data_IF_394717403846
#
_entry.id   IF_394717403846
#
_cell.length_a   1.000
_cell.length_b   1.000
_cell.length_c   1.000
_cell.angle_alpha   90.00
_cell.angle_beta   90.00
_cell.angle_gamma   90.00
#
_symmetry.space_group_name_H-M   'P 1'
#
loop_
_entity.id
_entity.type
_entity.pdbx_description
1 polymer ?
#
# COMPACT_ATOMS: atom_id res chain seq x y z
N UNK A 1 -15.39 -19.49 2.28
CA UNK A 1 -15.07 -18.25 1.84
C UNK A 1 -13.67 -17.79 1.48
N UNK A 2 -13.25 -17.27 0.22
CA UNK A 2 -11.79 -16.58 0.14
C UNK A 2 -11.41 -15.39 -0.67
N UNK A 3 -10.76 -14.36 -0.29
CA UNK A 3 -10.08 -13.02 -0.75
C UNK A 3 -8.99 -13.42 -1.32
N UNK A 4 -8.66 -12.36 -2.33
CA UNK A 4 -7.55 -12.19 -3.38
C UNK A 4 -7.22 -13.41 -3.60
N UNK A 5 -8.34 -14.83 -4.03
CA UNK A 5 -7.26 -15.80 -4.61
C UNK A 5 -6.21 -15.67 -5.96
N UNK A 6 -6.77 -14.10 -6.93
CA UNK A 6 -6.33 -13.70 -8.37
C UNK A 6 -6.25 -12.58 -8.09
N UNK A 7 -5.43 -11.88 -8.74
CA UNK A 7 -5.32 -10.43 -8.45
C UNK A 7 -6.43 -9.51 -9.03
N UNK A 8 -6.97 -10.38 -10.14
CA UNK A 8 -8.62 -9.92 -10.58
C UNK A 8 -9.37 -9.53 -9.32
N UNK A 9 -9.41 -10.52 -8.89
CA UNK A 9 -10.42 -10.52 -7.07
C UNK A 9 -10.15 -8.88 -5.90
N UNK A 10 -9.11 -8.09 -6.55
CA UNK A 10 -9.12 -7.59 -5.91
C UNK A 10 -8.18 -6.12 -6.97
N UNK A 11 -9.63 -4.99 -7.01
CA UNK A 11 -9.08 -4.35 -7.54
C UNK A 11 -8.97 -3.01 -6.73
N UNK A 12 -7.97 -1.77 -7.21
CA UNK A 12 -8.21 -0.48 -6.36
C UNK A 12 -7.69 0.19 -7.13
N UNK A 13 -8.53 1.21 -7.29
CA UNK A 13 -8.50 2.72 -7.63
C UNK A 13 -8.03 4.13 -7.20
N UNK A 14 -6.75 4.40 -6.89
CA UNK A 14 -6.66 5.82 -5.93
C UNK A 14 -7.75 6.80 -6.67
N UNK A 15 -7.87 7.60 -5.67
CA UNK A 15 -8.90 9.14 -6.39
C UNK A 15 -8.46 10.16 -5.71
N UNK A 16 -7.69 10.63 -6.65
CA UNK A 16 -7.05 12.25 -6.24
C UNK A 16 -7.99 13.63 -6.36
N UNK A 17 -7.65 14.68 -5.60
CA UNK A 17 -8.07 15.65 -6.26
C UNK A 17 -7.26 16.64 -7.08
N UNK A 18 -7.90 16.47 -8.27
CA UNK A 18 -6.52 17.33 -9.03
C UNK A 18 -7.24 18.46 -9.39
N UNK A 19 -8.08 18.78 -9.02
CA UNK A 19 -8.67 20.42 -9.18
C UNK A 19 -7.59 21.66 -7.81
N UNK A 20 -6.57 20.82 -7.15
CA UNK A 20 -5.73 21.57 -6.36
C UNK A 20 -4.29 22.16 -7.15
N UNK A 21 -4.01 20.95 -8.14
CA UNK A 21 -2.78 21.05 -8.82
C UNK A 21 -2.80 22.20 -9.51
N UNK A 22 -1.65 23.35 -9.69
CA UNK A 22 -1.30 24.04 -10.40
C UNK A 22 -1.23 23.62 -11.76
N UNK A 23 -2.04 23.88 -13.27
CA UNK A 23 -1.57 23.64 -14.41
C UNK A 23 -0.64 23.89 -14.25
N UNK A 24 0.86 23.18 -15.55
CA UNK A 24 2.06 23.22 -15.90
C UNK A 24 2.91 22.20 -16.52
N UNK A 25 3.93 22.78 -16.94
CA UNK A 25 4.27 21.56 -17.74
C UNK A 25 5.59 20.42 -16.91
N UNK A 26 5.97 21.16 -15.78
CA UNK A 26 7.16 20.55 -15.25
C UNK A 26 6.71 18.99 -14.87
N UNK A 27 5.55 18.66 -14.89
CA UNK A 27 4.93 17.31 -14.65
C UNK A 27 4.29 16.41 -15.30
N UNK A 28 4.93 15.29 -15.83
CA UNK A 28 3.58 14.75 -16.73
C UNK A 28 2.60 13.44 -15.98
N UNK A 29 1.57 13.59 -15.65
CA UNK A 29 0.86 12.80 -15.13
C UNK A 29 0.21 11.53 -16.01
N UNK A 30 0.47 10.97 -15.16
CA UNK A 30 -0.40 9.45 -15.51
C UNK A 30 -1.06 8.28 -14.91
N UNK A 31 -2.17 7.55 -15.04
CA UNK A 31 -2.89 6.46 -14.26
C UNK A 31 -1.71 5.31 -14.77
N UNK A 32 -1.08 4.99 -13.45
CA UNK A 32 -0.17 4.05 -13.29
C UNK A 32 -1.39 2.73 -13.23
N UNK A 33 -1.56 1.70 -13.68
CA UNK A 33 -2.47 0.28 -13.73
C UNK A 33 -0.79 -0.59 -13.58
N UNK A 34 -0.88 -1.81 -12.84
CA UNK A 34 0.12 -2.66 -12.00
C UNK A 34 -0.55 -3.84 -11.90
N UNK A 35 -0.10 -4.85 -12.63
CA UNK A 35 -0.79 -6.29 -12.01
C UNK A 35 0.12 -6.89 -11.32
N UNK A 36 -0.47 -8.13 -10.12
CA UNK A 36 0.58 -8.31 -9.21
C UNK A 36 1.72 -8.04 -9.09
N UNK A 37 2.49 -6.65 -8.94
CA UNK A 37 3.51 -6.13 -8.54
C UNK A 37 3.22 -5.30 -7.68
N UNK A 38 4.57 -4.94 -7.00
CA UNK A 38 4.48 -3.55 -5.83
C UNK A 38 5.06 -2.89 -6.73
N UNK A 39 4.29 -1.39 -5.80
CA UNK A 39 4.88 -0.21 -6.77
C UNK A 39 6.44 0.70 -6.96
N UNK A 40 6.97 -0.11 -6.20
CA UNK A 40 8.22 -0.05 -6.31
C UNK A 40 9.25 -0.66 -7.75
N UNK A 41 8.48 -2.16 -7.74
CA UNK A 41 8.82 -2.56 -8.86
C UNK A 41 8.06 -2.39 -10.36
N UNK A 42 6.96 -1.45 -9.94
CA UNK A 42 6.52 -1.28 -11.23
C UNK A 42 7.39 0.04 -11.88
N UNK A 43 7.85 0.70 -10.72
CA UNK A 43 8.42 2.19 -11.14
C UNK A 43 9.87 1.51 -11.73
N UNK A 44 10.60 0.78 -11.62
CA UNK A 44 11.48 -0.02 -12.16
C UNK A 44 11.66 -0.59 -13.44
N UNK A 45 10.31 -0.95 -13.80
CA UNK A 45 10.00 -1.21 -14.93
C UNK A 45 9.75 0.19 -15.66
N UNK A 46 9.11 1.05 -15.31
CA UNK A 46 8.16 1.96 -16.39
C UNK A 46 10.16 2.89 -16.28
N UNK A 47 10.82 3.42 -15.30
CA UNK A 47 12.32 4.25 -15.62
C UNK A 47 13.32 3.51 -16.13
N UNK A 48 13.21 1.99 -16.88
CA UNK A 48 13.70 1.30 -17.62
C UNK A 48 13.57 1.39 -18.95
N UNK A 49 12.12 1.09 -18.63
CA UNK A 49 11.15 1.33 -20.45
C UNK A 49 11.48 2.47 -20.92
N UNK A 50 11.38 3.81 -20.08
CA UNK A 50 11.38 5.18 -20.80
C UNK A 50 12.77 5.76 -20.49
N UNK A 51 13.60 4.86 -20.03
CA UNK A 51 15.23 5.47 -19.77
C UNK A 51 15.23 6.70 -19.25
N UNK A 52 14.43 6.60 -17.63
CA UNK A 52 14.58 8.18 -16.78
C UNK A 52 14.99 7.64 -15.82
N UNK A 53 15.22 8.23 -14.62
CA UNK A 53 16.00 7.99 -13.47
C UNK A 53 14.51 7.74 -12.89
N UNK A 54 14.66 6.80 -11.80
CA UNK A 54 13.15 6.69 -11.15
C UNK A 54 12.97 7.79 -9.67
N UNK A 55 14.30 8.13 -9.36
CA UNK A 55 14.05 9.73 -8.95
C UNK A 55 13.23 10.87 -9.59
N UNK A 56 12.92 10.76 -10.86
CA UNK A 56 12.10 11.90 -11.20
C UNK A 56 10.33 11.35 -11.14
N UNK A 57 10.32 10.30 -11.04
CA UNK A 57 8.98 9.40 -10.51
C UNK A 57 8.21 10.05 -9.32
N UNK A 58 7.55 10.15 -9.33
CA UNK A 58 6.67 10.99 -7.96
C UNK A 58 5.34 9.55 -7.51
N UNK A 59 4.97 9.19 -6.55
CA UNK A 59 3.79 8.73 -6.47
C UNK A 59 3.21 8.55 -4.65
N UNK A 60 1.95 8.56 -4.48
CA UNK A 60 1.44 9.55 -3.49
C UNK A 60 1.89 8.03 -1.94
N UNK A 61 1.50 6.94 -2.44
CA UNK A 61 1.65 5.61 -1.61
C UNK A 61 1.80 4.47 -2.31
N UNK A 62 2.70 3.31 -1.45
CA UNK A 62 1.85 1.90 -2.30
C UNK A 62 1.23 1.48 -2.34
N UNK A 63 0.34 0.60 -3.29
CA UNK A 63 -0.85 -0.08 -3.23
C UNK A 63 -0.44 -1.40 -3.01
N UNK A 64 -1.36 -2.47 -3.07
CA UNK A 64 -1.19 -3.85 -2.59
C UNK A 64 -0.36 -5.17 -4.18
N UNK A 65 0.39 -5.47 -3.82
CA UNK A 65 1.32 -6.41 -4.57
C UNK A 65 0.17 -7.30 -5.09
N UNK A 66 -0.56 -8.06 -4.68
CA UNK A 66 -1.50 -8.93 -5.30
C UNK A 66 -2.54 -8.59 -5.56
N UNK A 67 -3.33 -7.86 -6.55
CA UNK A 67 -4.57 -6.85 -6.93
C UNK A 67 -3.74 -6.32 -8.34
N UNK A 68 -5.05 -5.65 -9.10
CA UNK A 68 -4.84 -5.11 -9.69
C UNK A 68 -5.26 -3.56 -9.23
N UNK A 69 -3.57 -2.69 -9.58
CA UNK A 69 -4.28 -1.44 -8.48
C UNK A 69 -4.02 -0.15 -9.99
N UNK A 70 -4.60 1.00 -10.03
CA UNK A 70 -4.84 2.38 -10.65
C UNK A 70 -4.21 2.99 -9.60
N UNK A 71 -3.46 4.22 -10.03
CA UNK A 71 -2.62 4.69 -8.98
C UNK A 71 -2.39 6.18 -9.95
N UNK A 72 -2.25 7.48 -9.09
CA UNK A 72 -1.62 8.60 -9.87
C UNK A 72 0.40 8.37 -9.82
N UNK A 73 0.50 8.46 -10.86
CA UNK A 73 2.62 9.01 -10.84
C UNK A 73 2.49 10.14 -11.52
N UNK A 74 3.77 11.08 -11.38
CA UNK A 74 3.95 12.33 -11.95
C UNK A 74 5.36 11.57 -12.55
N UNK A 75 6.28 12.51 -13.81
CA UNK A 75 7.00 12.08 -14.49
C UNK A 75 7.38 13.51 -14.34
N UNK A 76 8.38 13.91 -13.63
CA UNK A 76 9.25 15.43 -13.86
C UNK A 76 9.87 15.62 -15.10
N UNK A 77 9.67 16.68 -15.75
CA UNK A 77 10.56 16.94 -16.81
C UNK A 77 10.36 15.82 -18.23
N UNK A 78 9.63 15.13 -18.62
CA UNK A 78 9.51 14.01 -19.60
C UNK A 78 9.16 15.31 -21.15
N UNK A 79 9.71 15.09 -21.73
CA UNK A 79 9.50 15.94 -23.05
C UNK A 79 8.78 15.51 -24.27
N UNK A 80 9.25 14.26 -24.44
CA UNK A 80 8.43 13.21 -25.35
C UNK A 80 7.60 12.20 -24.65
N UNK A 81 6.40 11.91 -24.55
CA UNK A 81 5.45 10.83 -23.94
C UNK A 81 4.10 10.55 -25.13
N UNK A 82 3.68 9.51 -24.81
CA UNK A 82 2.68 8.96 -25.64
C UNK A 82 1.73 8.87 -24.93
N UNK A 83 0.49 8.78 -25.14
CA UNK A 83 -1.23 8.96 -24.28
C UNK A 83 -1.27 7.36 -23.96
N UNK A 84 -0.50 6.31 -24.09
CA UNK A 84 -0.81 5.35 -23.68
C UNK A 84 0.40 4.74 -24.11
N UNK A 85 0.89 3.79 -22.77
CA UNK A 85 2.20 2.62 -23.16
C UNK A 85 1.53 1.30 -22.06
N UNK A 86 2.21 0.36 -22.78
CA UNK A 86 1.71 -0.80 -22.39
C UNK A 86 3.27 -1.64 -22.36
N UNK A 87 3.34 -1.80 -21.26
CA UNK A 87 4.37 -2.72 -20.73
C UNK A 87 4.12 -4.11 -20.05
N UNK A 88 2.94 -4.73 -20.22
CA UNK A 88 2.43 -5.75 -20.09
C UNK A 88 1.95 -5.82 -18.80
N UNK A 89 2.13 -6.02 -17.57
CA UNK A 89 1.41 -6.17 -16.03
C UNK A 89 1.76 -4.78 -15.68
N UNK A 90 2.28 -3.63 -16.51
CA UNK A 90 2.80 -2.10 -16.21
C UNK A 90 1.72 -1.60 -17.55
N UNK A 91 0.69 -0.51 -17.14
CA UNK A 91 0.08 -0.42 -17.99
C UNK A 91 0.29 1.42 -17.61
N UNK A 92 0.33 2.92 -18.23
CA UNK A 92 0.70 4.02 -18.14
C UNK A 92 -0.45 4.60 -19.09
N UNK A 93 -1.62 4.87 -18.53
CA UNK A 93 -2.40 6.42 -19.47
C UNK A 93 -2.24 7.69 -18.88
N UNK A 94 -1.75 8.90 -19.88
CA UNK A 94 -1.29 10.41 -19.95
C UNK A 94 -2.83 10.62 -19.83
N UNK A 95 -2.96 11.65 -18.22
CA UNK A 95 -3.76 12.14 -18.19
C UNK A 95 -3.35 14.10 -17.77
N UNK A 96 -2.66 14.72 -17.94
CA UNK A 96 -2.64 16.11 -17.96
C UNK A 96 -1.04 16.62 -17.44
N UNK A 97 -0.95 17.53 -17.41
CA UNK A 97 0.55 18.11 -16.86
C UNK A 97 0.13 19.21 -15.83
N UNK A 98 1.09 19.12 -14.77
CA UNK A 98 0.92 20.20 -13.63
C UNK A 98 2.40 20.77 -13.18
N UNK A 99 2.39 21.71 -12.01
CA UNK A 99 3.64 22.56 -11.82
C UNK A 99 4.48 21.52 -10.59
N UNK A 100 3.34 20.51 -9.78
CA UNK A 100 3.55 19.86 -8.90
C UNK A 100 3.78 18.57 -8.49
N UNK A 101 4.45 17.40 -7.79
CA UNK A 101 4.63 16.33 -8.00
C UNK A 101 3.07 15.94 -7.33
N UNK A 102 3.11 14.49 -7.69
CA UNK A 102 1.71 13.73 -6.77
C UNK A 102 2.51 13.28 -5.42
N UNK A 103 1.45 13.96 -4.56
CA UNK A 103 2.16 13.67 -2.99
C UNK A 103 1.03 12.80 -2.32
N UNK A 104 0.91 12.94 -0.54
CA UNK A 104 0.33 11.70 -0.02
C UNK A 104 -1.36 12.80 0.32
N UNK A 105 -0.84 13.58 0.18
CA UNK A 105 -2.01 15.18 0.82
C UNK A 105 -2.89 15.38 -0.50
N UNK A 106 -2.60 14.77 -1.87
CA UNK A 106 -3.93 15.06 -3.00
C UNK A 106 -4.68 13.45 -2.99
N UNK A 107 -4.62 12.73 -2.01
CA UNK A 107 -5.18 11.09 -2.32
C UNK A 107 -6.47 12.12 -1.21
N UNK A 108 -7.56 11.65 -1.89
CA UNK A 108 -8.61 11.63 -1.38
C UNK A 108 -9.68 10.21 -0.54
N UNK A 109 -9.45 9.20 -1.63
CA UNK A 109 -9.50 7.69 -0.91
C UNK A 109 -8.98 6.44 -1.69
N UNK A 110 -9.38 5.63 -1.76
CA UNK A 110 -9.14 4.38 -2.86
C UNK A 110 -10.70 4.22 -3.02
N UNK A 111 -10.96 3.54 -4.46
CA UNK A 111 -12.45 3.19 -4.57
C UNK A 111 -11.66 1.33 -4.60
N UNK A 112 -12.29 0.68 -4.02
CA UNK A 112 -12.33 -0.97 -4.18
C UNK A 112 -13.28 -1.69 -4.79
N UNK A 113 -13.20 -2.82 -5.95
CA UNK A 113 -13.43 -3.64 -6.07
C UNK A 113 -13.03 -5.01 -5.59
N UNK A 114 -13.76 -5.77 -4.92
CA UNK A 114 -13.10 -6.82 -4.40
C UNK A 114 -14.23 -7.95 -4.89
N UNK A 115 -14.11 -9.71 -5.10
CA UNK A 115 -14.67 -10.62 -5.71
C UNK A 115 -14.36 -11.55 -4.34
N UNK A 116 -15.25 -11.71 -3.71
CA UNK A 116 -14.72 -12.78 -3.18
C UNK A 116 -15.87 -14.16 -3.36
N UNK A 117 -14.47 -15.24 -3.24
CA UNK A 117 -14.74 -16.79 -4.14
C UNK A 117 -15.21 -17.89 -2.84
N UNK A 118 -15.76 -18.54 -3.75
CA UNK A 118 -15.97 -20.01 -2.23
C UNK A 118 -16.94 -19.83 -1.68
N UNK A 119 -18.13 -18.81 -1.74
CA UNK A 119 -19.10 -18.41 -0.61
C UNK A 119 -20.26 -19.46 -0.87
N UNK A 120 -20.60 -20.20 0.04
CA UNK A 120 -21.73 -20.80 0.01
C UNK A 120 -22.96 -20.08 0.48
N UNK A 121 -24.42 -20.88 0.18
CA UNK A 121 -25.23 -20.22 0.26
C UNK A 121 -25.69 -19.28 1.95
N UNK A 122 -25.19 -19.96 2.55
CA UNK A 122 -25.18 -19.51 4.27
C UNK A 122 -24.63 -18.33 4.73
N UNK A 123 -23.43 -18.44 3.95
CA UNK A 123 -22.17 -17.23 3.94
C UNK A 123 -22.71 -16.05 3.24
N UNK A 124 -23.20 -16.28 2.31
CA UNK A 124 -24.23 -15.45 1.33
C UNK A 124 -25.44 -14.85 1.79
N UNK A 125 -26.28 -15.37 2.48
CA UNK A 125 -27.44 -15.03 3.61
C UNK A 125 -27.15 -14.17 4.15
N UNK A 126 -25.91 -14.54 5.20
CA UNK A 126 -25.60 -13.74 6.12
C UNK A 126 -24.71 -12.17 5.91
N UNK A 127 -24.33 -12.34 5.01
CA UNK A 127 -23.75 -11.13 3.99
C UNK A 127 -24.44 -10.22 3.74
N UNK A 128 -26.09 -10.82 2.93
CA UNK A 128 -26.97 -9.81 2.72
C UNK A 128 -27.91 -9.01 3.66
N UNK A 129 -27.81 -9.81 4.66
CA UNK A 129 -28.71 -9.67 6.06
C UNK A 129 -27.69 -8.48 6.68
N UNK A 130 -26.63 -8.89 6.61
CA UNK A 130 -25.50 -7.71 7.33
C UNK A 130 -24.90 -6.53 6.60
N UNK A 131 -25.52 -6.45 5.01
CA UNK A 131 -24.72 -5.38 4.34
C UNK A 131 -25.44 -3.64 4.54
N UNK A 132 -26.80 -3.89 5.19
CA UNK A 132 -27.48 -3.06 5.70
C UNK A 132 -26.99 -2.43 7.01
N UNK A 133 -26.61 -2.97 7.68
CA UNK A 133 -26.23 -2.54 9.09
C UNK A 133 -24.93 -1.32 8.96
N UNK A 134 -24.22 -1.58 7.51
CA UNK A 134 -22.38 -1.00 7.22
C UNK A 134 -23.35 0.03 6.30
N UNK A 135 -24.79 0.37 5.89
CA UNK A 135 -25.02 1.39 5.07
C UNK A 135 -24.56 2.80 6.13
N UNK A 136 -24.18 3.03 7.45
CA UNK A 136 -23.81 3.82 7.59
C UNK A 136 -22.79 4.25 7.92
N UNK A 137 -22.16 3.37 7.69
CA UNK A 137 -20.26 3.15 7.88
C UNK A 137 -19.94 2.03 8.87
N UNK A 138 -18.49 1.70 8.95
CA UNK A 138 -18.22 1.07 9.96
C UNK A 138 -17.19 1.78 10.76
N UNK A 139 -16.97 0.63 12.15
CA UNK A 139 -15.61 1.41 13.08
C UNK A 139 -14.41 1.21 12.34
N UNK A 140 -13.95 2.72 12.38
CA UNK A 140 -12.35 2.87 11.46
C UNK A 140 -11.40 2.33 12.26
N UNK A 141 -11.33 1.12 12.51
CA UNK A 141 -10.08 0.46 13.18
C UNK A 141 -8.87 0.13 12.67
N UNK A 142 -7.28 0.60 12.92
CA UNK A 142 -6.30 0.26 11.99
C UNK A 142 -6.43 -1.20 12.76
N UNK A 143 -5.52 -1.68 11.26
CA UNK A 143 -5.63 -3.51 11.11
C UNK A 143 -4.24 -3.82 11.73
N UNK A 144 -4.26 -5.11 12.09
CA UNK A 144 -2.92 -5.75 12.81
C UNK A 144 -1.52 -5.13 12.07
N UNK A 145 -1.73 -5.09 10.59
CA UNK A 145 -0.66 -4.42 9.91
C UNK A 145 -0.12 -3.57 10.02
N UNK A 146 -1.13 -2.56 10.68
CA UNK A 146 -0.13 -1.26 11.96
C UNK A 146 0.43 -1.54 12.48
N UNK A 147 0.32 -2.68 13.45
CA UNK A 147 0.88 -2.72 14.31
C UNK A 147 2.33 -3.97 14.02
N UNK A 148 2.84 -4.36 12.81
CA UNK A 148 3.41 -5.06 12.29
C UNK A 148 3.29 -6.50 11.92
N UNK A 149 3.00 -6.80 10.43
CA UNK A 149 2.81 -8.57 10.22
C UNK A 149 3.47 -9.67 11.12
N UNK A 150 4.60 -9.34 11.47
CA UNK A 150 5.62 -10.38 12.00
C UNK A 150 5.08 -10.62 13.82
N UNK A 151 5.19 -9.14 14.36
CA UNK A 151 5.07 -9.22 15.86
C UNK A 151 4.24 -8.44 16.22
N UNK A 152 3.72 -7.57 15.55
CA UNK A 152 2.18 -7.00 15.56
C UNK A 152 2.98 -6.26 17.55
N UNK A 153 4.45 -5.66 17.49
CA UNK A 153 4.30 -5.56 18.96
C UNK A 153 5.16 -3.21 18.66
N UNK A 154 4.59 -2.94 17.27
CA UNK A 154 4.64 -1.32 17.42
C UNK A 154 3.98 -0.62 18.71
N UNK A 155 3.08 -0.93 18.82
CA UNK A 155 2.16 0.38 20.06
C UNK A 155 2.99 -0.31 21.19
N UNK A 156 3.42 -1.35 21.96
CA UNK A 156 4.06 -1.78 22.85
C UNK A 156 5.36 -0.77 23.13
N UNK A 157 6.19 -0.95 22.28
CA UNK A 157 7.08 0.43 22.17
C UNK A 157 7.12 1.65 21.62
N UNK A 158 5.71 2.04 21.04
CA UNK A 158 5.42 3.68 21.62
C UNK A 158 4.55 4.08 22.80
N UNK A 159 4.34 3.05 23.26
CA UNK A 159 3.98 3.45 24.50
C UNK A 159 4.97 3.37 25.52
N UNK A 160 6.16 2.77 25.67
CA UNK A 160 7.26 3.05 26.27
C UNK A 160 7.93 4.70 25.77
N UNK A 161 8.02 4.56 24.44
CA UNK A 161 8.43 5.83 24.06
C UNK A 161 8.22 6.88 24.47
N UNK A 162 6.67 6.76 24.95
CA UNK A 162 6.23 7.96 25.10
C UNK A 162 5.88 8.12 26.76
N UNK A 163 6.26 7.22 27.47
CA UNK A 163 6.32 7.33 28.47
C UNK A 163 7.83 7.70 28.77
N UNK A 164 8.97 7.61 28.04
CA UNK A 164 10.66 7.73 28.18
C UNK A 164 11.02 6.64 28.64
N UNK A 165 10.59 6.17 28.79
CA UNK A 165 11.17 4.28 29.43
C UNK A 165 11.77 4.16 28.14
N UNK A 166 13.29 3.98 27.69
CA UNK A 166 13.85 4.35 26.51
C UNK A 166 14.48 2.69 26.26
N UNK A 167 14.87 2.43 27.92
CA UNK A 167 15.65 0.81 28.04
C UNK A 167 14.01 0.31 28.11
N UNK A 168 12.63 0.16 27.94
CA UNK A 168 12.23 -0.83 28.21
C UNK A 168 11.11 -0.80 26.76
N UNK A 169 11.60 0.06 25.96
CA UNK A 169 11.21 0.32 24.60
C UNK A 169 12.32 -0.33 23.34
N UNK A 170 13.27 -0.17 23.88
CA UNK A 170 14.86 -1.32 23.30
C UNK A 170 14.74 -2.68 23.52
N UNK A 171 14.25 -2.85 24.96
CA UNK A 171 13.98 -4.38 24.82
C UNK A 171 12.95 -4.61 24.61
N UNK A 172 11.91 -4.38 24.50
CA UNK A 172 10.66 -5.10 24.07
C UNK A 172 10.86 -4.88 22.07
N UNK A 173 11.59 -3.95 21.32
CA UNK A 173 12.12 -3.80 19.98
C UNK A 173 12.78 -5.06 20.08
N UNK A 174 13.95 -5.99 20.22
CA UNK A 174 15.10 -6.31 20.49
C UNK A 174 14.36 -7.63 21.05
N UNK A 175 13.30 -7.61 21.93
CA UNK A 175 13.43 -8.96 22.63
C UNK A 175 11.90 -9.77 22.11
N UNK A 176 11.37 -9.03 21.73
CA UNK A 176 9.71 -9.30 21.44
C UNK A 176 9.59 -10.02 20.63
N UNK A 177 9.11 -11.35 21.02
CA UNK A 177 9.31 -12.38 20.18
C UNK A 177 7.83 -13.44 19.56
N UNK A 178 7.36 -13.58 18.55
CA UNK A 178 6.45 -14.06 17.68
C UNK A 178 6.54 -15.30 17.01
N UNK A 179 5.81 -16.30 16.73
CA UNK A 179 6.00 -17.83 16.48
C UNK A 179 5.89 -17.93 14.72
N UNK A 180 5.39 -16.30 14.19
CA UNK A 180 5.71 -16.40 13.14
C UNK A 180 7.38 -15.72 12.58
N UNK A 181 8.07 -15.82 13.60
CA UNK A 181 9.74 -15.24 12.77
C UNK A 181 10.30 -17.29 12.44
N UNK A 182 11.37 -16.47 12.13
CA UNK A 182 11.85 -18.19 11.59
C UNK A 182 12.95 -18.62 12.91
N UNK A 183 13.38 -19.68 13.27
CA UNK A 183 13.77 -20.72 14.53
C UNK A 183 15.27 -19.38 14.89
N UNK A 184 15.59 -19.38 13.93
CA UNK A 184 16.96 -18.66 14.29
C UNK A 184 16.80 -17.07 15.19
N UNK A 185 15.89 -16.39 14.03
CA UNK A 185 15.16 -15.34 14.98
C UNK A 185 14.62 -15.42 16.40
N UNK A 186 13.82 -16.47 16.25
CA UNK A 186 12.89 -16.74 18.01
C UNK A 186 14.07 -17.08 19.01
N UNK A 187 15.27 -17.85 18.27
CA UNK A 187 16.69 -18.44 19.45
C UNK A 187 17.37 -17.70 19.90
N UNK A 188 17.65 -16.25 18.84
CA UNK A 188 18.18 -15.15 19.27
C UNK A 188 17.25 -14.53 20.06
N UNK A 189 16.12 -14.26 19.88
CA UNK A 189 15.21 -13.32 21.05
C UNK A 189 15.62 -13.51 22.24
N UNK A 190 15.05 -15.23 22.59
CA UNK A 190 15.05 -15.37 23.91
C UNK A 190 15.88 -15.34 24.30
N UNK A 191 17.53 -15.90 23.32
CA UNK A 191 18.78 -15.67 24.42
C UNK A 191 18.88 -14.23 24.75
N UNK A 192 18.47 -13.21 23.84
CA UNK A 192 18.68 -11.54 24.35
C UNK A 192 17.48 -11.54 25.78
N UNK A 193 16.16 -12.03 25.54
CA UNK A 193 15.30 -11.61 26.58
C UNK A 193 15.92 -12.49 27.90
N UNK A 194 16.97 -13.24 27.86
CA UNK A 194 17.20 -14.21 29.25
C UNK A 194 18.34 -13.41 29.85
N UNK A 195 19.08 -12.52 29.19
CA UNK A 195 20.35 -12.08 29.10
C UNK A 195 20.73 -10.35 28.59
N UNK A 196 19.18 -9.68 29.23
CA UNK A 196 19.17 -8.46 29.07
C UNK A 196 19.16 -7.41 30.30
N UNK A 197 20.26 -6.84 30.24
CA UNK A 197 21.01 -6.19 31.33
C UNK A 197 22.32 -6.61 31.52
#
# INVERSE_FOLDING_TARGET
>A
MIIKEKPEDFYVKEIINLNKKRPGETFKYFILQKRNLTTIRAIKIISRKLKISKKRISFAGEKDKKAITEQYIAIRGLKEYKEFYDFGNVKLKYIGSFAEPVSISDIIGNEFKIIVRKVNEEEKKKFLENIEIFKGGFVNYFDDQRFGDVRCNNHLIGKEIIKRNWEEACKILLTFISEKESKIALEARKWLKENWG
#
